data_IF_170346814950
#
_entry.id   IF_170346814950
#
_cell.length_a   1.000
_cell.length_b   1.000
_cell.length_c   1.000
_cell.angle_alpha   90.00
_cell.angle_beta   90.00
_cell.angle_gamma   90.00
#
_symmetry.space_group_name_H-M   'P 1'
#
loop_
_entity.id
_entity.type
_entity.pdbx_description
1 polymer ?
#
# COMPACT_ATOMS: atom_id res chain seq x y z
N UNK A 1 -20.36 -26.52 -45.86
CA UNK A 1 -21.47 -25.81 -46.39
C UNK A 1 -21.41 -24.46 -45.62
N UNK A 2 -20.90 -23.12 -45.94
CA UNK A 2 -21.48 -22.10 -46.66
C UNK A 2 -22.05 -21.17 -45.42
N UNK A 3 -21.15 -20.56 -45.20
CA UNK A 3 -21.10 -19.14 -45.76
C UNK A 3 -22.23 -18.06 -44.96
N UNK A 4 -21.75 -17.03 -44.17
CA UNK A 4 -21.33 -15.66 -45.64
C UNK A 4 -21.66 -14.64 -44.12
N UNK A 5 -20.72 -13.59 -44.04
CA UNK A 5 -20.46 -12.74 -44.30
C UNK A 5 -20.73 -11.51 -44.20
N UNK A 6 -20.15 -10.20 -43.62
CA UNK A 6 -20.75 -8.96 -44.00
C UNK A 6 -21.09 -7.88 -42.30
N UNK A 7 -20.43 -7.03 -42.82
CA UNK A 7 -19.59 -6.24 -43.19
C UNK A 7 -19.87 -5.13 -42.76
N UNK A 8 -18.40 -4.25 -43.04
CA UNK A 8 -18.53 -2.90 -43.84
C UNK A 8 -18.34 -1.70 -43.09
N UNK A 9 -17.61 -1.20 -42.49
CA UNK A 9 -16.71 0.62 -43.11
C UNK A 9 -17.97 1.44 -42.76
N UNK A 10 -18.34 2.17 -42.27
CA UNK A 10 -18.33 3.89 -42.80
C UNK A 10 -17.47 4.32 -42.41
N UNK A 11 -16.14 4.77 -43.02
CA UNK A 11 -15.59 6.16 -42.11
C UNK A 11 -16.37 7.45 -43.47
N UNK A 12 -16.81 8.40 -42.69
CA UNK A 12 -16.55 9.25 -43.12
C UNK A 12 -16.04 10.59 -42.67
N UNK A 13 -15.31 11.64 -43.70
CA UNK A 13 -14.86 12.28 -43.11
C UNK A 13 -15.28 13.94 -42.73
N UNK A 14 -15.41 14.55 -41.67
CA UNK A 14 -15.91 15.37 -41.45
C UNK A 14 -15.12 16.94 -41.75
N UNK A 15 -15.71 17.84 -43.35
CA UNK A 15 -14.84 18.87 -43.46
C UNK A 15 -14.21 19.98 -42.99
N UNK A 16 -13.98 20.41 -43.34
CA UNK A 16 -13.27 21.78 -43.08
C UNK A 16 -13.75 22.90 -43.05
N UNK A 17 -13.56 23.71 -41.78
CA UNK A 17 -14.47 25.05 -42.86
C UNK A 17 -14.97 25.86 -41.50
N UNK A 18 -14.62 26.51 -40.81
CA UNK A 18 -15.12 28.08 -40.49
C UNK A 18 -14.22 28.60 -39.14
N UNK A 19 -13.54 29.91 -40.17
CA UNK A 19 -12.70 30.78 -39.41
C UNK A 19 -13.97 31.43 -39.03
N UNK A 20 -13.75 32.25 -37.23
CA UNK A 20 -14.42 32.69 -36.80
C UNK A 20 -13.14 33.72 -36.05
N UNK A 21 -13.15 35.36 -36.98
CA UNK A 21 -13.04 36.64 -36.97
C UNK A 21 -13.10 36.63 -34.84
N UNK A 22 -12.32 37.39 -34.40
CA UNK A 22 -12.27 37.41 -32.97
C UNK A 22 -12.29 39.20 -33.28
N UNK A 23 -13.14 40.00 -33.38
CA UNK A 23 -12.46 41.43 -32.87
C UNK A 23 -12.38 41.71 -31.57
N UNK A 24 -10.96 42.71 -31.47
CA UNK A 24 -10.75 43.54 -30.85
C UNK A 24 -11.61 44.47 -30.38
N UNK A 25 -12.45 44.10 -29.11
CA UNK A 25 -12.52 45.42 -28.52
C UNK A 25 -11.40 45.92 -27.72
N UNK A 26 -10.86 47.61 -27.24
CA UNK A 26 -10.06 47.97 -26.81
C UNK A 26 -10.62 48.35 -24.74
N UNK A 27 -10.16 47.55 -24.33
CA UNK A 27 -10.13 47.51 -22.75
C UNK A 27 -9.44 48.97 -22.16
N UNK A 28 -10.08 50.04 -21.54
CA UNK A 28 -9.20 51.10 -20.83
C UNK A 28 -8.55 50.41 -19.86
N UNK A 29 -7.58 51.22 -20.24
CA UNK A 29 -6.32 50.90 -19.03
C UNK A 29 -6.79 51.72 -17.57
N UNK A 30 -7.54 51.21 -16.62
CA UNK A 30 -7.38 52.04 -15.33
C UNK A 30 -6.18 51.94 -14.55
N UNK A 31 -6.04 53.45 -14.58
CA UNK A 31 -4.05 53.22 -13.97
C UNK A 31 -4.53 53.69 -12.68
N UNK A 32 -4.16 52.99 -12.27
CA UNK A 32 -3.75 52.21 -10.65
C UNK A 32 -2.47 52.97 -10.35
N UNK A 33 -1.79 54.05 -9.86
CA UNK A 33 -0.80 54.25 -9.02
C UNK A 33 -0.48 53.58 -8.19
N UNK A 34 0.46 52.51 -8.12
CA UNK A 34 1.54 51.83 -7.52
C UNK A 34 2.53 53.09 -7.54
N UNK A 35 3.17 53.16 -6.22
CA UNK A 35 4.35 53.95 -5.77
C UNK A 35 5.51 52.87 -6.44
N UNK A 36 6.49 53.42 -7.14
CA UNK A 36 7.74 52.69 -7.42
C UNK A 36 8.17 52.84 -5.64
N UNK A 37 8.88 51.29 -4.75
CA UNK A 37 9.78 51.35 -4.06
C UNK A 37 11.14 51.95 -4.70
N UNK A 38 11.66 53.09 -4.66
CA UNK A 38 13.10 53.27 -4.68
C UNK A 38 13.71 52.33 -4.05
N UNK A 39 14.35 50.93 -4.86
CA UNK A 39 15.70 50.78 -4.45
C UNK A 39 16.96 51.76 -4.84
N UNK A 40 17.64 51.93 -3.85
CA UNK A 40 18.49 52.99 -4.14
C UNK A 40 19.70 52.45 -4.86
N UNK A 41 20.16 52.61 -6.06
CA UNK A 41 21.10 52.56 -6.97
C UNK A 41 21.96 53.31 -6.46
N UNK A 42 22.88 52.78 -5.34
CA UNK A 42 23.96 53.55 -4.42
C UNK A 42 25.32 53.25 -6.03
N UNK A 43 25.39 54.08 -6.84
CA UNK A 43 26.18 54.57 -7.92
C UNK A 43 27.47 55.45 -7.36
N UNK A 44 28.24 54.28 -6.66
CA UNK A 44 29.43 54.56 -6.24
C UNK A 44 30.52 55.59 -7.20
N UNK A 45 30.67 56.79 -7.42
CA UNK A 45 31.46 57.11 -8.10
C UNK A 45 32.91 56.79 -7.56
N UNK A 46 34.02 56.48 -9.10
CA UNK A 46 34.92 55.94 -8.80
C UNK A 46 35.68 57.39 -9.50
N UNK A 47 36.20 57.80 -8.31
CA UNK A 47 37.06 58.66 -8.66
C UNK A 47 38.87 57.77 -9.14
N UNK A 48 38.85 58.14 -10.75
CA UNK A 48 40.12 58.04 -11.40
C UNK A 48 41.51 59.13 -10.94
N UNK A 49 42.17 58.65 -9.68
CA UNK A 49 43.09 59.21 -9.86
C UNK A 49 44.85 58.54 -10.63
N UNK A 50 44.66 59.02 -11.87
CA UNK A 50 46.00 58.43 -12.26
C UNK A 50 47.21 59.09 -11.47
N UNK A 51 48.34 58.47 -10.68
CA UNK A 51 49.59 58.68 -10.66
C UNK A 51 50.30 57.89 -10.83
N UNK A 52 51.44 57.90 -11.61
CA UNK A 52 52.24 57.45 -12.22
C UNK A 52 53.29 56.30 -11.67
N UNK A 53 53.05 55.12 -12.37
CA UNK A 53 54.93 54.33 -11.88
C UNK A 53 54.06 52.96 -11.33
N UNK A 54 53.27 52.22 -10.78
CA UNK A 54 53.38 51.04 -10.44
C UNK A 54 51.97 50.19 -11.40
N UNK A 55 52.38 49.33 -11.98
CA UNK A 55 51.35 48.65 -12.98
C UNK A 55 50.04 47.98 -11.68
N UNK A 56 48.94 48.56 -11.92
CA UNK A 56 47.95 48.43 -11.01
C UNK A 56 47.25 47.49 -11.74
N UNK A 57 47.69 45.84 -11.64
CA UNK A 57 46.60 44.96 -12.15
C UNK A 57 45.18 45.59 -11.85
N UNK A 58 44.61 45.63 -12.75
CA UNK A 58 42.89 45.85 -12.68
C UNK A 58 42.33 44.90 -12.74
N UNK A 59 41.77 44.67 -11.46
CA UNK A 59 41.24 43.38 -11.48
C UNK A 59 40.02 43.59 -12.23
N UNK A 60 39.89 42.82 -13.17
CA UNK A 60 38.95 42.57 -14.43
C UNK A 60 37.48 42.40 -13.49
N UNK A 61 36.10 43.22 -13.46
CA UNK A 61 35.08 42.93 -13.20
C UNK A 61 34.71 41.67 -13.78
N UNK A 62 33.99 40.60 -13.09
CA UNK A 62 34.07 39.05 -13.96
C UNK A 62 31.90 38.95 -13.28
N UNK A 63 31.36 38.26 -14.68
CA UNK A 63 30.10 38.05 -14.02
C UNK A 63 29.97 36.67 -14.15
N UNK A 64 29.55 35.89 -12.73
CA UNK A 64 29.64 34.26 -12.40
C UNK A 64 28.02 34.04 -12.22
N UNK A 65 27.37 32.97 -12.53
CA UNK A 65 26.73 32.40 -12.23
C UNK A 65 26.75 31.19 -10.96
N UNK A 66 26.23 31.22 -10.00
CA UNK A 66 25.91 31.17 -8.72
C UNK A 66 24.67 30.10 -8.23
N UNK A 67 24.74 28.76 -8.33
CA UNK A 67 23.64 27.98 -7.98
C UNK A 67 23.55 27.34 -6.93
N UNK A 68 22.81 27.70 -5.66
CA UNK A 68 22.33 27.18 -4.44
C UNK A 68 21.35 26.63 -4.41
N UNK A 69 21.49 25.52 -3.77
CA UNK A 69 20.55 24.42 -3.83
C UNK A 69 19.35 24.26 -4.94
N UNK A 70 20.09 24.65 -6.66
CA UNK A 70 19.09 24.70 -7.17
C UNK A 70 18.36 26.34 -7.82
N UNK A 71 19.19 27.27 -6.69
CA UNK A 71 18.90 28.45 -7.11
C UNK A 71 19.73 29.47 -7.49
N UNK A 72 19.43 29.79 -8.95
CA UNK A 72 20.59 30.52 -9.66
C UNK A 72 20.14 32.00 -9.40
N UNK A 73 21.37 32.69 -9.51
CA UNK A 73 21.51 34.10 -8.92
C UNK A 73 22.98 34.15 -9.98
N UNK A 74 22.67 35.79 -10.27
CA UNK A 74 23.93 35.91 -10.94
C UNK A 74 24.58 37.14 -10.04
N UNK A 75 26.05 36.97 -10.18
CA UNK A 75 26.96 37.93 -9.11
C UNK A 75 28.34 38.31 -9.67
N UNK A 76 27.77 39.40 -9.78
CA UNK A 76 28.91 40.37 -10.63
C UNK A 76 30.35 40.42 -9.04
N UNK A 77 31.29 39.89 -9.08
CA UNK A 77 32.62 40.08 -8.54
C UNK A 77 34.08 40.88 -8.88
N UNK A 78 35.15 40.55 -8.68
CA UNK A 78 36.43 41.29 -8.96
C UNK A 78 37.07 40.27 -8.19
N UNK A 79 36.40 39.31 -7.70
CA UNK A 79 37.43 37.73 -6.72
C UNK A 79 38.06 37.66 -8.18
N UNK A 80 39.65 36.77 -7.52
CA UNK A 80 39.96 35.56 -8.45
C UNK A 80 40.00 34.29 -7.91
N UNK A 81 39.00 34.00 -7.15
CA UNK A 81 38.36 32.58 -6.95
C UNK A 81 37.34 32.29 -6.70
N UNK A 82 36.58 31.18 -6.60
CA UNK A 82 35.52 30.42 -6.38
C UNK A 82 34.53 30.93 -4.66
N UNK A 83 35.84 30.74 -3.84
CA UNK A 83 35.51 31.45 -2.41
C UNK A 83 34.98 32.78 -2.61
N UNK A 84 35.95 34.07 -3.26
CA UNK A 84 35.81 35.12 -3.03
C UNK A 84 34.16 35.73 -3.77
N UNK A 85 33.54 34.70 -4.86
CA UNK A 85 32.55 35.05 -5.82
C UNK A 85 31.46 34.45 -4.39
N UNK A 86 31.57 33.24 -3.76
CA UNK A 86 30.31 32.92 -3.02
C UNK A 86 30.25 33.95 -1.66
N UNK A 87 31.74 34.93 -1.35
CA UNK A 87 31.78 35.82 -0.19
C UNK A 87 30.85 36.83 -0.74
N UNK A 88 31.06 37.60 -2.09
CA UNK A 88 30.18 38.75 -3.29
C UNK A 88 28.62 38.22 -2.99
N UNK A 89 28.44 36.54 -3.46
CA UNK A 89 26.94 36.38 -3.26
C UNK A 89 26.23 35.97 -1.95
N UNK A 90 26.93 36.31 -0.97
CA UNK A 90 26.54 36.45 0.23
C UNK A 90 25.97 34.68 0.76
N UNK A 91 26.62 33.89 0.43
CA UNK A 91 26.86 32.19 0.27
C UNK A 91 27.62 32.01 1.76
N UNK A 92 27.57 31.48 2.38
CA UNK A 92 28.50 30.60 3.50
C UNK A 92 28.26 29.61 3.38
N UNK A 93 29.60 28.65 3.12
CA UNK A 93 29.89 27.42 3.02
C UNK A 93 30.02 26.86 4.52
N UNK A 94 29.49 25.56 4.69
CA UNK A 94 29.44 24.58 5.91
C UNK A 94 30.76 23.76 5.84
N UNK A 95 30.47 22.73 7.13
CA UNK A 95 31.79 21.86 6.92
C UNK A 95 31.07 20.76 5.70
N UNK A 96 29.59 20.41 5.87
CA UNK A 96 29.24 19.32 5.41
C UNK A 96 28.31 19.56 3.91
N UNK A 97 28.83 20.95 2.90
CA UNK A 97 28.41 21.75 2.04
C UNK A 97 29.10 20.96 0.98
N UNK A 98 28.45 20.98 -0.47
CA UNK A 98 29.00 20.52 -1.84
C UNK A 98 29.30 21.72 -2.58
N UNK A 99 31.04 22.16 -2.87
CA UNK A 99 31.31 23.07 -3.71
C UNK A 99 32.03 22.53 -5.15
N UNK A 100 31.31 23.21 -5.89
CA UNK A 100 32.36 22.87 -7.85
C UNK A 100 31.90 23.66 -8.08
N UNK A 101 33.08 24.50 -8.84
CA UNK A 101 34.47 23.89 -8.86
C UNK A 101 34.90 24.38 -7.35
N UNK A 102 35.87 23.51 -6.92
CA UNK A 102 36.87 23.93 -5.47
C UNK A 102 36.54 25.37 -5.00
N UNK A 103 36.58 25.27 -3.69
CA UNK A 103 36.58 27.11 -3.12
C UNK A 103 37.85 27.52 -3.92
N UNK A 104 39.14 27.01 -3.58
CA UNK A 104 40.22 27.94 -4.29
C UNK A 104 40.70 27.87 -5.75
N UNK A 105 40.02 27.24 -6.61
CA UNK A 105 39.71 27.48 -8.08
C UNK A 105 39.77 28.65 -8.49
N UNK A 106 40.44 29.39 -9.36
CA UNK A 106 40.32 30.64 -10.71
C UNK A 106 39.00 30.49 -11.12
N UNK A 107 38.53 31.30 -10.33
CA UNK A 107 37.55 31.90 -11.72
C UNK A 107 37.60 33.02 -13.22
N UNK A 108 36.84 32.96 -14.26
CA UNK A 108 36.55 33.86 -15.16
C UNK A 108 35.24 34.17 -15.27
N UNK A 109 35.28 35.08 -16.12
CA UNK A 109 33.88 35.85 -16.74
C UNK A 109 33.00 34.94 -16.94
N UNK A 110 32.15 34.45 -16.65
CA UNK A 110 31.02 33.35 -17.04
C UNK A 110 30.89 32.23 -16.55
N UNK A 111 31.94 32.05 -15.28
CA UNK A 111 32.49 30.96 -14.28
C UNK A 111 30.82 30.31 -13.90
N UNK A 112 30.49 29.26 -13.97
CA UNK A 112 29.34 28.79 -13.21
C UNK A 112 29.81 28.12 -11.48
N UNK A 113 29.45 28.34 -10.58
CA UNK A 113 29.53 27.74 -9.23
C UNK A 113 28.33 26.86 -9.09
N UNK A 114 28.55 25.82 -8.45
CA UNK A 114 27.18 25.31 -7.36
C UNK A 114 27.67 25.02 -5.59
N UNK A 115 26.49 24.98 -5.40
CA UNK A 115 26.87 24.70 -3.97
C UNK A 115 25.64 24.19 -3.16
N UNK A 116 26.05 23.24 -2.88
CA UNK A 116 24.87 22.25 -2.17
C UNK A 116 25.15 21.96 -1.16
N UNK A 117 24.56 22.68 -0.23
CA UNK A 117 24.26 22.97 1.48
C UNK A 117 24.09 21.43 2.08
N UNK A 118 25.06 21.13 3.00
CA UNK A 118 24.85 19.81 3.56
C UNK A 118 23.34 19.89 4.78
N UNK A 119 22.50 18.60 5.15
CA UNK A 119 21.44 18.55 6.12
C UNK A 119 21.72 17.54 6.28
N UNK A 120 21.54 18.07 7.90
CA UNK A 120 21.50 16.49 8.71
C UNK A 120 19.82 15.90 8.48
N UNK A 121 19.91 14.93 8.36
CA UNK A 121 18.59 13.70 8.21
C UNK A 121 18.88 12.46 9.44
N UNK A 122 18.11 12.23 10.54
CA UNK A 122 17.65 11.72 11.22
C UNK A 122 17.05 10.63 11.04
N UNK A 123 17.37 9.50 10.42
CA UNK A 123 16.12 8.61 9.63
C UNK A 123 16.34 7.33 10.75
N UNK A 124 15.03 6.67 10.93
CA UNK A 124 14.89 5.67 11.32
C UNK A 124 14.08 4.67 10.88
N UNK A 125 14.87 3.65 10.46
CA UNK A 125 14.30 2.47 9.56
C UNK A 125 14.20 1.04 10.68
N UNK A 126 12.94 0.53 10.39
CA UNK A 126 12.33 -0.30 11.25
C UNK A 126 12.93 -0.12 12.55
N UNK A 127 12.67 1.19 13.78
CA UNK A 127 12.89 1.22 14.82
C UNK A 127 14.68 0.84 15.15
N UNK A 128 15.35 1.32 14.11
CA UNK A 128 17.06 1.85 14.06
C UNK A 128 17.26 2.81 13.45
N UNK A 129 17.50 4.34 14.67
CA UNK A 129 18.17 5.25 14.07
C UNK A 129 19.72 5.64 13.19
N UNK A 130 19.61 6.03 12.58
CA UNK A 130 21.19 6.61 12.04
C UNK A 130 20.42 8.29 11.67
N UNK A 131 21.87 8.56 12.44
CA UNK A 131 22.39 10.63 11.24
C UNK A 131 22.67 10.35 10.07
N UNK A 132 22.80 10.77 9.23
CA UNK A 132 23.08 10.90 7.74
C UNK A 132 23.16 12.71 7.24
N UNK A 133 24.54 13.09 7.02
CA UNK A 133 24.19 14.38 6.22
C UNK A 133 24.35 13.67 4.26
N UNK A 134 23.59 14.85 4.14
CA UNK A 134 22.93 14.82 2.78
C UNK A 134 23.27 16.50 2.04
N UNK A 135 23.06 16.11 0.64
CA UNK A 135 22.71 17.40 0.18
C UNK A 135 21.68 17.39 -0.87
N UNK A 136 20.99 16.47 -0.42
CA UNK A 136 19.39 16.00 -1.24
C UNK A 136 18.74 17.18 -0.45
N UNK A 137 17.92 17.76 -1.17
CA UNK A 137 16.83 18.50 -1.14
C UNK A 137 15.33 18.29 -0.53
N UNK A 138 15.09 17.07 -0.87
CA UNK A 138 13.96 16.27 -0.26
C UNK A 138 14.32 14.75 0.24
N UNK A 139 13.24 14.35 0.85
CA UNK A 139 13.42 13.34 1.51
C UNK A 139 13.42 11.62 0.80
N UNK A 140 12.90 12.07 -0.52
CA UNK A 140 12.83 10.97 -1.97
C UNK A 140 14.34 11.18 -2.17
N UNK A 141 14.90 12.31 -2.68
CA UNK A 141 16.38 12.16 -3.48
C UNK A 141 17.38 11.72 -2.16
N UNK A 142 17.34 12.12 -0.91
CA UNK A 142 17.91 11.73 0.81
C UNK A 142 17.81 9.98 0.61
N UNK A 143 16.65 9.47 1.12
CA UNK A 143 16.49 7.93 0.14
C UNK A 143 16.96 7.32 -0.66
N UNK A 144 17.26 7.88 -1.79
CA UNK A 144 17.58 7.41 -3.20
C UNK A 144 19.28 7.72 -3.11
N UNK A 145 20.14 8.74 -2.56
CA UNK A 145 21.46 8.58 -2.42
C UNK A 145 21.95 7.67 -1.51
N UNK A 146 21.22 7.07 -0.77
CA UNK A 146 21.27 6.15 0.82
C UNK A 146 21.27 4.45 -0.21
N UNK A 147 20.48 4.82 -1.22
CA UNK A 147 20.67 3.30 -1.96
C UNK A 147 19.40 2.32 -1.67
N UNK A 148 18.71 3.30 -1.04
CA UNK A 148 16.77 3.27 -0.60
C UNK A 148 15.89 3.36 -1.58
N UNK A 149 15.35 2.58 -1.88
CA UNK A 149 14.17 2.92 -2.72
C UNK A 149 13.04 3.23 -1.66
N UNK A 150 12.32 4.90 -1.98
CA UNK A 150 11.84 5.41 -1.27
C UNK A 150 10.02 4.69 -1.10
N UNK A 151 9.79 3.91 -2.13
CA UNK A 151 8.35 3.25 -2.24
C UNK A 151 8.74 1.99 -1.74
N UNK A 152 9.49 1.63 -1.15
CA UNK A 152 10.01 0.40 -0.33
C UNK A 152 9.24 0.54 1.02
N UNK A 153 8.81 2.32 1.86
CA UNK A 153 8.73 2.25 2.69
C UNK A 153 7.33 3.39 3.13
N UNK A 154 6.63 3.07 3.84
CA UNK A 154 6.26 3.84 5.23
C UNK A 154 6.64 4.67 5.69
N UNK A 155 6.53 6.57 5.30
CA UNK A 155 7.14 7.47 5.86
C UNK A 155 6.13 7.84 6.92
N UNK A 156 7.14 8.74 7.42
CA UNK A 156 6.32 9.60 9.01
C UNK A 156 5.83 10.85 7.67
N UNK A 157 6.76 11.26 6.88
CA UNK A 157 6.47 12.59 6.20
C UNK A 157 6.76 11.97 4.85
N UNK A 158 5.93 13.13 3.90
CA UNK A 158 5.84 13.30 2.30
C UNK A 158 7.03 12.93 1.77
N UNK A 159 7.28 11.97 0.44
CA UNK A 159 8.24 12.02 0.17
C UNK A 159 9.01 13.25 -0.02
N UNK A 160 8.28 13.97 -1.08
CA UNK A 160 8.43 15.46 -1.39
C UNK A 160 8.89 16.74 -0.41
N UNK A 161 8.67 15.91 0.91
CA UNK A 161 8.99 17.14 1.88
C UNK A 161 10.33 17.46 1.71
N UNK A 162 10.89 18.73 1.78
CA UNK A 162 12.01 19.23 2.05
C UNK A 162 12.58 19.28 2.78
N UNK A 163 14.00 18.86 3.35
CA UNK A 163 14.88 19.18 4.15
C UNK A 163 15.54 19.99 4.67
N UNK A 164 14.55 20.60 5.54
CA UNK A 164 15.50 21.99 5.89
C UNK A 164 17.09 22.12 6.48
N UNK A 165 18.07 23.55 6.42
CA UNK A 165 18.94 23.48 7.06
C UNK A 165 19.83 23.01 8.44
N UNK A 166 18.53 22.99 9.11
CA UNK A 166 18.57 22.85 10.45
C UNK A 166 18.41 21.40 10.77
N UNK A 167 18.02 20.46 9.73
CA UNK A 167 17.65 18.85 9.64
C UNK A 167 16.37 18.56 9.66
N UNK A 168 15.89 17.17 9.77
CA UNK A 168 14.86 16.55 9.37
C UNK A 168 15.00 15.15 10.14
N UNK A 169 14.00 14.62 11.02
CA UNK A 169 13.95 13.94 11.68
C UNK A 169 12.73 12.68 10.83
N UNK A 170 12.88 11.82 10.43
CA UNK A 170 12.01 11.14 9.20
C UNK A 170 12.09 9.12 9.84
N UNK A 171 10.54 9.03 9.87
CA UNK A 171 10.67 6.91 10.39
C UNK A 171 10.38 6.37 8.95
N UNK A 172 10.98 5.63 8.84
CA UNK A 172 10.34 4.63 7.61
C UNK A 172 10.23 3.40 8.07
N UNK A 173 9.40 2.56 7.71
CA UNK A 173 8.75 1.61 8.29
C UNK A 173 8.44 0.23 6.95
N UNK A 174 9.21 -0.23 6.79
CA UNK A 174 9.29 -1.61 5.41
C UNK A 174 7.99 -2.09 5.43
N UNK A 175 7.35 -1.93 3.63
CA UNK A 175 6.14 -2.07 3.69
C UNK A 175 6.46 -3.59 3.08
N UNK A 176 5.54 -4.49 3.68
CA UNK A 176 5.52 -5.85 2.83
C UNK A 176 3.99 -6.05 1.68
N UNK A 177 4.76 -6.44 0.49
CA UNK A 177 3.07 -7.16 -0.27
C UNK A 177 3.01 -8.74 0.03
N UNK A 178 2.00 -8.37 0.51
CA UNK A 178 1.31 -9.70 0.87
C UNK A 178 0.10 -10.45 0.39
N UNK A 179 -0.34 -11.40 0.85
CA UNK A 179 -1.51 -11.87 -0.09
C UNK A 179 -2.77 -12.86 0.92
N UNK A 180 -3.83 -12.75 1.31
CA UNK A 180 -4.96 -12.55 2.18
C UNK A 180 -5.71 -13.60 1.45
N UNK A 181 -6.19 -14.76 1.66
CA UNK A 181 -7.56 -15.12 1.37
C UNK A 181 -8.14 -15.32 2.30
N UNK A 182 -9.64 -15.09 2.65
CA UNK A 182 -10.23 -15.23 4.11
C UNK A 182 -11.65 -16.55 3.24
N UNK A 183 -11.05 -17.34 3.75
CA UNK A 183 -12.30 -18.63 3.45
C UNK A 183 -12.39 -19.25 2.18
N UNK A 184 -13.46 -18.75 1.33
CA UNK A 184 -13.43 -19.10 -0.22
C UNK A 184 -13.07 -17.71 -1.20
N UNK A 185 -13.47 -16.90 -0.11
CA UNK A 185 -13.10 -15.65 -1.15
C UNK A 185 -11.86 -14.85 -2.01
N UNK A 186 -11.61 -14.30 -2.81
CA UNK A 186 -10.91 -14.05 -3.79
C UNK A 186 -9.19 -13.97 -2.56
N UNK A 187 -7.88 -14.61 -2.98
CA UNK A 187 -7.10 -13.88 -3.14
C UNK A 187 -6.75 -12.32 -2.85
N UNK A 188 -6.43 -11.40 -1.79
CA UNK A 188 -6.74 -9.95 -2.08
C UNK A 188 -5.03 -9.75 -1.58
N UNK A 189 -4.57 -8.71 -2.44
CA UNK A 189 -2.86 -8.36 -2.45
C UNK A 189 -3.46 -7.46 -0.97
N UNK A 190 -2.44 -7.14 0.02
CA UNK A 190 -1.89 -6.42 0.44
C UNK A 190 -0.48 -6.15 1.02
N UNK A 191 -0.38 -4.77 0.94
CA UNK A 191 0.47 -4.06 1.31
C UNK A 191 0.52 -2.94 2.66
N UNK A 192 1.52 -3.72 3.36
CA UNK A 192 1.69 -3.26 4.71
C UNK A 192 2.75 -2.81 5.40
N UNK A 193 2.67 -2.23 6.25
CA UNK A 193 3.96 -2.01 7.36
C UNK A 193 4.14 -2.42 8.57
N UNK A 194 3.05 -3.73 8.66
CA UNK A 194 3.02 -4.82 9.74
C UNK A 194 4.22 -5.29 10.13
N UNK A 195 4.59 -5.49 11.50
CA UNK A 195 5.51 -7.06 12.12
C UNK A 195 5.17 -8.14 11.61
N UNK A 196 4.49 -9.00 11.60
CA UNK A 196 3.52 -9.97 11.88
C UNK A 196 2.32 -10.00 11.08
N UNK A 197 1.99 -11.12 10.98
CA UNK A 197 0.52 -11.75 10.39
C UNK A 197 -0.43 -11.14 11.07
N UNK A 198 -0.58 -11.49 12.51
CA UNK A 198 -1.42 -10.43 13.60
C UNK A 198 -1.76 -9.51 12.42
N UNK A 199 -0.67 -8.23 12.73
CA UNK A 199 -0.45 -7.18 12.19
C UNK A 199 -1.36 -7.07 10.68
N UNK A 200 -1.24 -7.82 10.03
CA UNK A 200 -1.43 -7.83 8.75
C UNK A 200 -2.83 -8.43 8.91
N UNK A 201 -3.50 -8.95 9.42
CA UNK A 201 -4.79 -9.42 9.41
C UNK A 201 -5.54 -8.00 9.71
N UNK A 202 -5.26 -7.60 11.02
CA UNK A 202 -5.88 -6.71 11.64
C UNK A 202 -6.07 -5.44 10.51
N UNK A 203 -4.59 -5.25 9.64
CA UNK A 203 -4.64 -4.34 8.96
C UNK A 203 -6.05 -4.25 7.22
N UNK A 204 -6.25 -5.90 7.42
CA UNK A 204 -6.72 -6.25 6.18
C UNK A 204 -8.81 -6.05 7.15
N UNK A 205 -8.35 -5.72 8.00
CA UNK A 205 -10.10 -6.02 8.90
C UNK A 205 -10.74 -7.24 9.02
N UNK A 206 -9.53 -7.87 8.97
CA UNK A 206 -10.05 -9.56 8.87
C UNK A 206 -9.79 -10.20 10.74
N UNK A 207 -10.80 -10.49 11.12
CA UNK A 207 -11.31 -10.95 12.81
C UNK A 207 -11.12 -12.82 12.11
N UNK A 208 -10.13 -13.08 13.28
CA UNK A 208 -9.80 -14.64 13.30
C UNK A 208 -10.70 -15.08 14.18
N UNK A 209 -11.47 -15.62 14.52
CA UNK A 209 -12.43 -16.61 15.27
C UNK A 209 -11.64 -17.93 16.03
N UNK A 210 -12.05 -17.93 17.29
CA UNK A 210 -11.20 -19.25 18.33
C UNK A 210 -11.61 -20.18 17.86
N UNK A 211 -12.28 -21.13 16.11
CA UNK A 211 -12.21 -22.20 15.65
C UNK A 211 -11.34 -21.98 14.42
N UNK A 212 -10.98 -20.91 13.85
CA UNK A 212 -10.58 -20.67 12.38
C UNK A 212 -9.31 -20.98 12.80
N UNK A 213 -9.04 -21.27 11.39
CA UNK A 213 -7.50 -21.91 10.75
C UNK A 213 -6.80 -21.14 10.43
N UNK A 214 -5.66 -20.26 10.49
CA UNK A 214 -4.99 -19.80 9.68
C UNK A 214 -3.52 -20.63 9.46
N UNK A 215 -3.08 -20.74 8.79
CA UNK A 215 -1.87 -21.05 7.69
C UNK A 215 -0.59 -21.11 8.31
N UNK A 216 -0.57 -19.47 8.85
CA UNK A 216 0.57 -18.80 9.40
C UNK A 216 0.04 -18.18 10.35
N UNK A 217 1.28 -18.66 11.59
CA UNK A 217 1.03 -18.06 12.82
C UNK A 217 1.27 -16.90 12.69
N UNK A 218 -0.25 -16.09 14.14
CA UNK A 218 -0.02 -14.47 14.03
C UNK A 218 1.48 -14.13 14.22
N UNK A 219 2.27 -14.42 14.81
CA UNK A 219 3.44 -14.14 15.65
C UNK A 219 4.70 -14.17 14.08
N UNK A 220 4.40 -14.79 13.13
CA UNK A 220 5.51 -14.93 12.36
C UNK A 220 5.75 -13.27 11.21
N UNK A 221 6.79 -13.30 10.90
CA UNK A 221 7.19 -11.98 10.41
C UNK A 221 6.60 -12.03 9.36
N UNK A 222 6.63 -10.67 8.56
CA UNK A 222 6.20 -10.43 7.29
C UNK A 222 7.41 -10.62 6.68
N UNK A 223 7.43 -11.07 4.83
CA UNK A 223 8.17 -10.80 4.12
C UNK A 223 7.09 -11.13 2.94
N UNK A 224 8.28 -10.16 1.65
CA UNK A 224 7.41 -10.30 0.52
C UNK A 224 6.94 -11.37 -0.40
N UNK A 225 5.66 -11.40 -0.86
CA UNK A 225 5.06 -12.63 -0.93
C UNK A 225 4.72 -13.09 -0.63
N UNK A 226 4.59 -13.29 0.91
CA UNK A 226 3.62 -13.99 2.00
C UNK A 226 1.94 -14.15 1.75
N UNK A 227 1.89 -15.61 1.75
CA UNK A 227 0.11 -15.88 1.58
C UNK A 227 -0.34 -16.12 2.92
N UNK A 228 -1.08 -15.30 2.86
CA UNK A 228 -1.77 -16.01 4.69
C UNK A 228 -3.32 -16.52 4.08
N UNK A 229 -3.82 -17.85 4.29
CA UNK A 229 -4.91 -18.24 4.14
C UNK A 229 -5.74 -18.91 5.40
N UNK A 230 -7.13 -18.05 5.28
CA UNK A 230 -8.13 -18.48 6.66
C UNK A 230 -8.83 -19.53 6.11
N UNK A 231 -8.98 -20.60 6.97
CA UNK A 231 -10.12 -21.31 6.79
C UNK A 231 -11.51 -21.10 7.97
N UNK A 232 -12.27 -20.38 7.61
CA UNK A 232 -13.43 -20.40 8.16
C UNK A 232 -13.66 -21.76 9.14
N UNK A 233 -13.97 -21.77 10.78
CA UNK A 233 -14.28 -23.18 10.88
C UNK A 233 -15.40 -22.68 12.05
N UNK A 234 -17.14 -23.36 11.78
CA UNK A 234 -18.15 -23.17 12.43
C UNK A 234 -18.58 -24.54 13.00
N UNK A 235 -18.93 -24.43 14.55
CA UNK A 235 -19.71 -25.50 14.63
C UNK A 235 -21.28 -25.14 14.57
N UNK A 236 -22.64 -26.36 14.34
CA UNK A 236 -23.58 -25.75 14.78
C UNK A 236 -24.07 -27.16 14.71
N UNK A 237 -25.30 -26.91 16.30
CA UNK A 237 -26.18 -28.32 16.28
C UNK A 237 -27.25 -28.19 14.95
N UNK A 238 -27.48 -29.49 14.91
CA UNK A 238 -28.54 -29.47 13.38
C UNK A 238 -29.59 -30.64 14.39
N UNK A 239 -30.62 -30.99 14.08
CA UNK A 239 -32.11 -31.92 14.76
C UNK A 239 -32.23 -31.99 13.39
N UNK A 240 -32.29 -33.55 12.98
CA UNK A 240 -33.21 -34.17 11.68
C UNK A 240 -33.45 -35.37 12.50
N UNK A 241 -34.85 -35.85 11.57
CA UNK A 241 -35.63 -36.82 11.77
C UNK A 241 -35.19 -38.05 10.83
N UNK A 242 -34.65 -39.41 11.57
CA UNK A 242 -34.36 -40.26 11.22
C UNK A 242 -34.85 -41.45 11.45
N UNK A 243 -35.34 -41.78 10.24
CA UNK A 243 -36.71 -43.12 10.14
C UNK A 243 -35.29 -44.46 10.76
N UNK A 244 -36.42 -44.96 11.39
CA UNK A 244 -35.44 -46.07 12.10
C UNK A 244 -36.54 -47.38 11.58
N UNK A 245 -35.04 -48.39 10.98
CA UNK A 245 -35.87 -49.73 10.13
C UNK A 245 -36.54 -50.06 10.77
N UNK A 246 -38.20 -50.94 10.10
CA UNK A 246 -38.54 -52.07 11.34
C UNK A 246 -37.62 -53.07 11.54
N UNK A 247 -37.88 -53.84 13.12
CA UNK A 247 -37.20 -54.63 13.31
C UNK A 247 -37.60 -56.24 12.85
N UNK A 248 -36.94 -57.26 12.51
CA UNK A 248 -37.01 -58.00 12.47
C UNK A 248 -38.30 -58.91 12.85
N UNK A 249 -39.09 -59.57 11.79
CA UNK A 249 -40.23 -60.42 12.24
C UNK A 249 -40.00 -61.49 13.65
N UNK A 250 -41.14 -61.37 14.18
CA UNK A 250 -40.99 -62.51 15.53
C UNK A 250 -41.77 -63.12 15.16
N UNK A 251 -41.69 -64.60 15.16
CA UNK A 251 -42.58 -65.62 15.96
C UNK A 251 -43.09 -66.21 16.91
N UNK A 252 -44.38 -65.89 17.21
CA UNK A 252 -44.96 -66.91 18.85
C UNK A 252 -45.70 -67.77 18.36
N UNK A 253 -45.08 -69.38 18.94
CA UNK A 253 -46.15 -70.24 19.05
C UNK A 253 -47.56 -69.70 20.07
N UNK A 254 -48.34 -70.21 19.42
CA UNK A 254 -49.53 -70.46 19.90
C UNK A 254 -50.40 -71.73 19.94
N UNK A 255 -50.34 -72.49 21.80
CA UNK A 255 -51.35 -73.68 21.52
C UNK A 255 -52.43 -73.57 21.72
N UNK A 256 -53.13 -72.61 21.04
CA UNK A 256 -54.63 -72.63 21.31
C UNK A 256 -54.66 -72.56 19.38
N UNK A 257 -53.63 -72.59 18.71
CA UNK A 257 -54.01 -72.74 17.05
C UNK A 257 -53.41 -73.83 16.95
N UNK A 258 -54.11 -74.57 15.77
CA UNK A 258 -53.68 -75.61 14.98
C UNK A 258 -52.58 -76.01 14.60
N UNK A 259 -51.70 -76.66 14.41
CA UNK A 259 -50.21 -76.67 13.73
C UNK A 259 -50.36 -76.52 12.36
N UNK A 260 -49.45 -75.68 11.50
CA UNK A 260 -49.92 -75.15 10.57
C UNK A 260 -50.43 -73.64 9.73
N UNK A 261 -51.26 -73.63 10.60
CA UNK A 261 -51.58 -72.45 10.50
C UNK A 261 -51.36 -70.80 10.99
N UNK A 262 -50.89 -70.16 10.58
CA UNK A 262 -50.65 -68.48 10.96
C UNK A 262 -51.01 -67.45 10.46
N UNK A 263 -50.92 -66.49 11.93
CA UNK A 263 -51.76 -65.23 11.31
C UNK A 263 -50.93 -63.96 11.96
N UNK A 264 -51.28 -62.76 11.48
CA UNK A 264 -50.08 -61.91 12.12
C UNK A 264 -51.15 -61.13 12.96
N UNK A 265 -50.50 -60.77 14.47
CA UNK A 265 -51.19 -60.64 15.67
C UNK A 265 -50.25 -59.34 16.01
N UNK A 266 -49.92 -58.69 15.20
CA UNK A 266 -49.36 -57.32 15.19
C UNK A 266 -48.81 -57.13 14.00
N UNK A 267 -49.21 -56.08 13.00
CA UNK A 267 -48.08 -55.49 11.94
C UNK A 267 -47.47 -54.86 12.58
N UNK A 268 -46.00 -55.00 12.02
CA UNK A 268 -44.48 -53.87 11.99
C UNK A 268 -44.70 -52.61 10.96
N UNK A 269 -44.39 -51.85 11.50
CA UNK A 269 -44.00 -50.12 11.41
C UNK A 269 -42.56 -49.74 11.33
N UNK A 270 -41.84 -48.68 10.90
CA UNK A 270 -40.69 -48.33 10.68
C UNK A 270 -41.09 -47.34 12.07
N UNK A 271 -39.98 -47.18 12.40
CA UNK A 271 -39.87 -46.17 13.43
C UNK A 271 -39.52 -44.48 12.58
N UNK A 272 -39.48 -43.37 14.06
CA UNK A 272 -38.68 -42.24 13.71
C UNK A 272 -38.28 -42.07 14.87
N UNK A 273 -36.96 -41.45 15.10
CA UNK A 273 -35.99 -40.77 16.01
C UNK A 273 -35.68 -39.64 15.34
N UNK A 274 -35.79 -38.21 16.56
CA UNK A 274 -35.16 -36.75 16.40
C UNK A 274 -33.78 -37.33 16.75
N UNK A 275 -32.49 -37.37 16.13
CA UNK A 275 -31.17 -37.19 16.07
C UNK A 275 -31.12 -36.03 15.89
N UNK A 276 -30.13 -35.74 17.58
CA UNK A 276 -29.08 -34.08 17.19
C UNK A 276 -27.89 -34.50 16.81
N UNK A 277 -27.42 -33.38 15.62
CA UNK A 277 -25.60 -33.92 15.39
C UNK A 277 -25.27 -32.34 15.87
N UNK A 278 -24.08 -32.62 16.33
CA UNK A 278 -23.09 -31.56 16.15
C UNK A 278 -22.04 -31.71 14.56
N UNK A 279 -22.61 -30.51 14.01
CA UNK A 279 -22.24 -30.79 12.81
C UNK A 279 -20.83 -29.20 12.74
N UNK A 280 -19.82 -29.84 12.36
CA UNK A 280 -18.62 -28.56 11.97
C UNK A 280 -17.87 -28.61 10.66
N UNK A 281 -18.25 -27.13 10.48
CA UNK A 281 -17.87 -26.99 8.71
C UNK A 281 -16.62 -26.18 8.64
N UNK A 282 -15.46 -26.37 7.61
CA UNK A 282 -14.58 -25.51 6.90
C UNK A 282 -15.60 -24.82 5.99
N UNK A 283 -15.22 -23.79 5.68
CA UNK A 283 -14.98 -22.51 4.35
C UNK A 283 -16.52 -23.09 4.18
N UNK A 284 -17.90 -23.28 4.93
CA UNK A 284 -19.42 -23.78 4.99
C UNK A 284 -19.42 -24.58 4.31
N UNK A 285 -18.45 -26.23 3.91
CA UNK A 285 -18.17 -27.17 3.76
C UNK A 285 -18.19 -28.54 5.28
N UNK A 286 -19.25 -29.39 4.79
CA UNK A 286 -19.32 -30.11 6.40
C UNK A 286 -18.23 -30.98 6.13
N UNK A 287 -17.43 -30.80 7.15
CA UNK A 287 -16.33 -31.47 7.70
C UNK A 287 -16.76 -32.83 8.49
N UNK A 288 -17.50 -32.47 9.17
CA UNK A 288 -17.47 -33.36 10.29
C UNK A 288 -19.28 -33.48 11.19
N UNK A 289 -20.00 -34.66 10.85
CA UNK A 289 -21.17 -34.79 11.95
C UNK A 289 -21.16 -36.03 12.55
N UNK A 290 -21.23 -35.57 14.20
CA UNK A 290 -21.07 -36.18 15.54
C UNK A 290 -22.63 -36.61 15.92
N UNK A 291 -23.11 -37.54 16.43
CA UNK A 291 -24.21 -38.06 16.76
C UNK A 291 -24.48 -37.56 18.46
N UNK A 292 -24.69 -36.31 19.21
CA UNK A 292 -24.63 -35.95 19.98
C UNK A 292 -25.91 -36.65 20.88
N UNK A 293 -27.27 -36.65 20.58
CA UNK A 293 -28.26 -37.13 21.33
C UNK A 293 -29.61 -38.08 20.21
N UNK A 294 -30.02 -38.99 20.68
CA UNK A 294 -31.10 -39.23 20.05
C UNK A 294 -32.52 -39.54 20.75
N UNK A 295 -33.32 -39.11 20.50
CA UNK A 295 -34.47 -39.85 21.11
C UNK A 295 -36.03 -39.85 20.55
N UNK A 296 -36.49 -41.23 20.96
CA UNK A 296 -37.58 -41.61 19.70
C UNK A 296 -38.77 -40.94 20.04
N UNK A 297 -39.07 -40.58 18.47
CA UNK A 297 -40.49 -39.56 18.25
C UNK A 297 -41.41 -41.00 18.10
N UNK A 298 -41.71 -41.87 17.68
CA UNK A 298 -42.13 -42.84 17.25
C UNK A 298 -41.29 -44.48 16.67
N UNK A 299 -41.63 -45.26 18.44
CA UNK A 299 -40.71 -46.49 17.90
C UNK A 299 -41.31 -47.27 16.98
N UNK A 300 -39.91 -48.04 16.42
CA UNK A 300 -40.26 -49.03 15.70
C UNK A 300 -40.85 -50.19 16.06
N UNK A 301 -42.00 -51.05 15.46
CA UNK A 301 -42.28 -52.46 15.56
C UNK A 301 -42.16 -53.60 14.67
N UNK A 302 -42.09 -54.53 15.56
CA UNK A 302 -41.78 -55.65 14.82
C UNK A 302 -43.01 -56.44 14.21
N UNK A 303 -43.06 -57.15 13.16
CA UNK A 303 -44.17 -57.80 12.80
C UNK A 303 -44.66 -59.01 13.53
N UNK A 304 -45.19 -59.16 14.94
CA UNK A 304 -45.35 -60.85 15.10
C UNK A 304 -46.67 -61.84 14.54
N UNK A 305 -45.90 -62.74 14.28
CA UNK A 305 -46.98 -63.55 13.48
C UNK A 305 -46.92 -64.82 14.56
N UNK A 306 -48.32 -65.48 14.71
CA UNK A 306 -48.39 -66.55 15.23
C UNK A 306 -48.53 -67.97 15.00
N UNK A 307 -48.12 -68.60 15.34
CA UNK A 307 -47.53 -69.98 14.95
C UNK A 307 -48.09 -71.01 16.06
N UNK A 308 -49.01 -71.71 14.86
CA UNK A 308 -50.04 -73.07 15.79
C UNK A 308 -49.37 -74.17 16.12
N UNK A 309 -49.42 -74.57 17.26
CA UNK A 309 -48.54 -76.00 17.84
C UNK A 309 -49.74 -76.75 18.20
N UNK A 310 -50.67 -76.52 17.97
CA UNK A 310 -51.56 -77.66 18.76
C UNK A 310 -52.03 -78.79 18.06
#
# INVERSE_FOLDING_TARGET
>A
MTATDNSTDIFEPIAEGSETEFATTPVKTGRSLRKPVLVGAAAAAVVVAMLAGGGVAMAAHKDVTVTVDGQIQDVGTFSGSVEGALDAAGVAVGEHDTVAPDLSTAISDGSQIVVAHGRLLTLTIDGQTREVWTTATTVEEALAELGQDPSAYQLSADRSRAIPLDGLAVTADTLFNTTVTDGTGPATAVTTAGKNVGDLLNKAGIAVGPLDIVNVPAETPLSNGLSVTITRVAQATVTEDVEVAQPADQTVEDSSVEKGVSSVTQQGSAGKDSVTYEVTTANGAETAKTEVSRTAITPAQATIRSVGTK
#
